data_IF_611165194782
#
_entry.id   IF_611165194782
#
_cell.length_a   1.000
_cell.length_b   1.000
_cell.length_c   1.000
_cell.angle_alpha   90.00
_cell.angle_beta   90.00
_cell.angle_gamma   90.00
#
_symmetry.space_group_name_H-M   'P 1'
#
loop_
_entity.id
_entity.type
_entity.pdbx_description
1 polymer ?
#
# COMPACT_ATOMS: atom_id res chain seq x y z
N UNK A 1 11.11 -6.43 20.88
CA UNK A 1 12.73 -5.91 21.74
C UNK A 1 13.35 -5.20 21.72
N UNK A 2 13.98 -4.60 20.18
CA UNK A 2 14.63 -3.44 20.16
C UNK A 2 14.27 -2.23 20.79
N UNK A 3 12.98 -2.03 20.81
CA UNK A 3 12.28 -0.48 21.01
C UNK A 3 12.26 -0.36 22.30
N UNK A 4 12.47 -1.35 23.60
CA UNK A 4 12.00 -1.21 24.43
C UNK A 4 13.98 -0.99 25.21
N UNK A 5 14.62 -1.39 24.85
CA UNK A 5 16.29 -1.28 24.66
C UNK A 5 16.85 0.05 24.43
N UNK A 6 15.38 0.24 23.43
CA UNK A 6 16.35 2.09 22.92
C UNK A 6 15.41 3.23 23.36
N UNK A 7 14.33 2.78 24.18
CA UNK A 7 13.71 3.44 25.37
C UNK A 7 14.81 3.48 26.39
N UNK A 8 15.01 2.71 27.01
CA UNK A 8 16.15 2.95 28.19
C UNK A 8 16.87 3.10 28.09
N UNK A 9 18.02 3.10 26.47
CA UNK A 9 19.12 3.80 26.69
C UNK A 9 18.75 5.40 26.28
N UNK A 10 17.72 5.88 25.87
CA UNK A 10 17.47 7.06 25.92
C UNK A 10 16.97 8.06 27.29
N UNK A 11 16.51 7.00 28.09
CA UNK A 11 15.98 7.32 29.65
C UNK A 11 17.12 7.75 29.86
N UNK A 12 18.14 6.87 30.55
CA UNK A 12 19.59 6.89 30.85
C UNK A 12 20.18 7.86 30.44
N UNK A 13 20.41 8.40 29.15
CA UNK A 13 21.57 9.44 28.43
C UNK A 13 20.81 10.54 29.02
N UNK A 14 19.10 10.61 29.39
CA UNK A 14 18.51 11.56 29.40
C UNK A 14 18.77 12.00 31.02
N UNK A 15 18.82 10.95 31.73
CA UNK A 15 18.96 10.56 33.19
C UNK A 15 20.69 11.62 33.44
N UNK A 16 21.73 10.98 33.08
CA UNK A 16 23.07 11.22 33.38
C UNK A 16 23.04 12.83 32.97
N UNK A 17 22.62 13.46 31.40
CA UNK A 17 22.51 14.47 31.30
C UNK A 17 22.25 15.58 32.10
N UNK A 18 20.75 15.23 32.59
CA UNK A 18 20.17 16.27 34.43
C UNK A 18 21.21 16.06 35.24
N UNK A 19 21.78 14.89 35.57
CA UNK A 19 22.94 14.84 37.15
C UNK A 19 24.14 15.92 36.29
N UNK A 20 24.45 15.74 35.09
CA UNK A 20 25.42 16.46 34.93
C UNK A 20 25.14 18.07 35.02
N UNK A 21 23.93 18.39 34.28
CA UNK A 21 23.52 19.90 34.37
C UNK A 21 23.57 19.85 35.88
N UNK A 22 23.08 19.12 36.91
CA UNK A 22 22.86 19.41 38.07
C UNK A 22 24.16 19.59 38.39
N UNK A 23 25.68 19.08 38.48
CA UNK A 23 26.79 18.86 38.81
C UNK A 23 27.75 20.04 38.47
N UNK A 24 27.05 20.34 37.46
CA UNK A 24 27.60 21.95 36.57
C UNK A 24 27.06 23.10 37.17
N UNK A 25 25.34 23.40 37.26
CA UNK A 25 24.81 24.36 37.95
C UNK A 25 25.78 24.75 39.08
N UNK A 26 25.78 23.14 40.23
CA UNK A 26 26.33 23.13 41.64
C UNK A 26 27.79 23.95 41.70
N UNK A 27 28.81 23.58 39.76
CA UNK A 27 29.74 23.75 40.12
C UNK A 27 30.00 25.70 39.80
N UNK A 28 28.65 26.19 39.21
CA UNK A 28 28.58 27.39 38.60
C UNK A 28 28.76 28.81 39.47
N UNK A 29 28.05 27.65 41.11
CA UNK A 29 28.62 28.79 42.06
C UNK A 29 30.05 29.33 42.42
N UNK A 30 30.77 28.44 41.68
CA UNK A 30 32.72 28.38 41.87
C UNK A 30 33.37 28.58 40.43
N UNK A 31 32.98 29.98 40.17
CA UNK A 31 33.87 30.40 38.97
C UNK A 31 33.04 30.45 37.61
N UNK A 32 33.65 31.13 36.59
CA UNK A 32 33.51 30.91 34.84
C UNK A 32 34.58 30.55 34.36
N UNK A 33 34.61 29.30 34.11
CA UNK A 33 35.82 28.23 33.87
C UNK A 33 35.47 28.35 32.30
N UNK A 34 36.07 28.45 31.53
CA UNK A 34 36.32 28.49 29.58
C UNK A 34 36.53 27.04 29.76
N UNK A 35 37.27 26.11 30.16
CA UNK A 35 37.23 24.67 29.97
C UNK A 35 35.79 24.08 30.23
N UNK A 36 34.94 24.55 30.98
CA UNK A 36 33.19 23.92 31.63
C UNK A 36 32.48 24.46 29.66
N UNK A 37 32.79 25.44 29.19
CA UNK A 37 32.35 26.04 28.26
C UNK A 37 32.64 25.03 27.07
N UNK A 38 33.78 24.78 26.76
CA UNK A 38 34.51 23.90 26.00
C UNK A 38 33.93 22.25 26.31
N UNK A 39 33.54 22.08 27.22
CA UNK A 39 33.32 20.39 27.78
C UNK A 39 31.64 20.73 27.00
N UNK A 40 31.03 21.87 27.20
CA UNK A 40 29.39 21.46 27.02
C UNK A 40 29.45 21.72 25.68
N UNK A 41 30.36 22.88 24.54
CA UNK A 41 30.24 22.80 23.20
C UNK A 41 30.26 21.09 22.62
N UNK A 42 31.77 20.44 23.23
CA UNK A 42 31.56 18.83 22.55
C UNK A 42 30.40 18.07 23.03
N UNK A 43 30.01 18.08 24.28
CA UNK A 43 29.01 17.32 24.78
C UNK A 43 27.44 17.53 24.06
N UNK A 44 27.42 19.03 23.42
CA UNK A 44 26.14 19.40 22.69
C UNK A 44 26.62 18.90 20.77
N UNK A 45 27.74 19.04 20.74
CA UNK A 45 28.33 18.30 19.84
C UNK A 45 27.59 16.68 19.13
N UNK A 46 28.32 15.90 20.58
CA UNK A 46 28.38 14.71 20.47
C UNK A 46 26.87 14.10 20.61
N UNK A 47 25.71 15.02 21.36
CA UNK A 47 24.46 14.22 21.83
C UNK A 47 23.33 14.83 20.12
N UNK A 48 23.97 15.68 19.77
CA UNK A 48 23.45 15.97 18.43
C UNK A 48 23.73 15.02 17.50
N UNK A 49 24.56 14.30 17.28
CA UNK A 49 25.24 13.43 16.42
C UNK A 49 24.77 11.78 16.68
N UNK A 50 24.48 12.02 18.35
CA UNK A 50 23.68 10.86 18.79
C UNK A 50 22.44 10.81 18.46
N UNK A 51 21.62 12.16 18.51
CA UNK A 51 20.20 12.08 18.20
C UNK A 51 19.90 11.97 16.70
N UNK A 52 21.12 12.69 15.66
CA UNK A 52 21.24 12.06 13.87
C UNK A 52 21.01 10.63 14.07
N UNK A 53 21.89 9.73 14.72
CA UNK A 53 22.32 8.54 14.51
C UNK A 53 21.14 7.74 14.91
N UNK A 54 20.18 8.37 15.80
CA UNK A 54 19.23 7.76 16.31
C UNK A 54 17.66 8.12 15.17
N UNK A 55 18.02 9.14 14.72
CA UNK A 55 16.97 9.26 14.00
C UNK A 55 17.26 8.41 12.34
N UNK A 56 18.61 8.43 12.43
CA UNK A 56 19.15 7.58 10.45
C UNK A 56 18.23 6.46 11.26
N UNK A 57 18.96 5.95 11.97
CA UNK A 57 18.18 4.58 13.07
C UNK A 57 16.74 4.37 12.71
N UNK A 58 16.31 5.03 13.07
CA UNK A 58 14.70 5.04 12.90
C UNK A 58 14.04 5.47 11.40
N UNK A 59 14.88 5.83 10.71
CA UNK A 59 14.19 6.63 9.42
C UNK A 59 14.77 5.04 8.24
N UNK A 60 15.87 4.01 8.87
CA UNK A 60 16.30 2.55 7.77
C UNK A 60 15.33 1.92 8.39
N UNK A 61 14.48 1.86 9.63
CA UNK A 61 13.57 0.86 10.21
C UNK A 61 11.86 1.85 9.34
N UNK A 62 12.27 2.78 9.38
CA UNK A 62 10.72 2.64 8.49
C UNK A 62 10.55 3.31 7.09
N UNK A 63 12.37 3.34 6.44
CA UNK A 63 12.72 2.80 4.81
C UNK A 63 11.49 1.43 4.25
N UNK A 64 11.27 0.31 4.91
CA UNK A 64 10.53 -0.64 4.29
C UNK A 64 9.55 -0.24 4.75
N UNK A 65 8.74 0.69 5.62
CA UNK A 65 7.37 0.90 5.90
C UNK A 65 6.78 1.51 4.67
N UNK A 66 7.62 2.41 3.61
CA UNK A 66 7.33 3.06 2.17
C UNK A 66 6.91 2.48 1.12
N UNK A 67 6.59 0.90 1.22
CA UNK A 67 6.37 0.12 0.20
C UNK A 67 4.64 -0.23 0.79
N UNK A 68 4.06 0.83 -0.16
CA UNK A 68 2.38 0.53 -0.35
C UNK A 68 1.73 -1.19 -0.45
N UNK A 69 2.81 -2.18 -0.60
CA UNK A 69 2.42 -3.27 -0.50
C UNK A 69 2.39 -3.91 0.79
N UNK A 70 3.50 -3.88 1.34
CA UNK A 70 3.79 -4.25 2.69
C UNK A 70 2.71 -3.80 3.81
N UNK A 71 2.82 -2.42 3.20
CA UNK A 71 1.39 -1.52 4.19
C UNK A 71 -0.07 -2.44 4.02
N UNK A 72 -0.41 -2.52 3.29
CA UNK A 72 -2.13 -3.65 2.61
C UNK A 72 -1.22 -4.96 3.23
N UNK A 73 -0.65 -5.37 2.77
CA UNK A 73 -0.48 -7.28 3.93
C UNK A 73 -0.40 -6.84 5.41
N UNK A 74 0.07 -5.81 5.59
CA UNK A 74 0.16 -5.98 7.39
C UNK A 74 -1.15 -5.67 7.98
N UNK A 75 -2.33 -5.30 7.12
CA UNK A 75 -3.61 -4.97 7.86
C UNK A 75 -4.08 -6.57 7.85
N UNK A 76 -3.60 -7.13 7.22
CA UNK A 76 -4.54 -9.34 7.23
C UNK A 76 -3.37 -9.90 8.54
N UNK A 77 -2.48 -9.66 8.92
CA UNK A 77 -1.61 -10.20 9.67
C UNK A 77 -0.21 -9.24 9.87
N UNK A 78 0.52 -10.15 11.27
CA UNK A 78 1.68 -10.00 11.54
C UNK A 78 2.82 -10.41 10.41
N UNK A 79 3.72 -9.25 10.53
CA UNK A 79 4.54 -9.61 9.30
C UNK A 79 6.10 -9.54 10.61
N UNK A 80 6.83 -10.46 10.17
CA UNK A 80 8.26 -10.67 10.90
C UNK A 80 9.15 -8.87 10.19
N UNK A 81 10.22 -9.05 10.74
CA UNK A 81 11.16 -8.10 9.72
C UNK A 81 12.05 -8.66 8.62
N UNK A 82 12.34 -9.80 8.98
CA UNK A 82 12.73 -10.58 7.73
C UNK A 82 11.91 -10.92 6.56
N UNK A 83 10.46 -10.69 6.92
CA UNK A 83 9.45 -11.07 5.89
C UNK A 83 8.75 -9.58 5.26
N UNK A 84 9.45 -8.66 5.77
CA UNK A 84 9.26 -7.76 5.33
C UNK A 84 10.33 -6.80 4.57
N UNK A 85 11.79 -7.34 4.54
CA UNK A 85 12.85 -7.28 4.34
C UNK A 85 12.92 -7.58 2.41
N UNK A 86 12.31 -9.55 2.75
CA UNK A 86 12.56 -9.97 1.44
C UNK A 86 11.21 -9.42 0.90
N UNK A 87 9.87 -9.16 1.06
CA UNK A 87 8.89 -8.66 0.21
C UNK A 87 9.63 -7.67 -0.26
N UNK A 88 10.00 -6.43 0.49
CA UNK A 88 10.79 -5.09 -0.12
C UNK A 88 11.97 -5.65 -0.90
N UNK A 89 12.16 -6.46 -1.25
CA UNK A 89 13.40 -6.34 -2.41
C UNK A 89 13.02 -7.03 -3.99
N UNK A 90 11.56 -7.99 -3.14
CA UNK A 90 11.11 -8.38 -4.67
C UNK A 90 9.97 -7.93 -4.98
N UNK A 91 9.50 -7.15 -4.29
CA UNK A 91 8.86 -6.28 -5.29
C UNK A 91 9.27 -4.85 -5.80
N UNK A 92 9.11 -4.77 -6.95
CA UNK A 92 9.35 -3.59 -8.16
C UNK A 92 8.03 -2.70 -8.53
N UNK A 93 8.88 -1.44 -8.62
CA UNK A 93 8.32 0.00 -8.49
C UNK A 93 8.20 0.09 -9.82
N UNK A 94 6.79 0.69 -10.61
CA UNK A 94 6.71 0.76 -12.24
C UNK A 94 5.92 2.11 -11.81
N UNK A 95 5.96 2.38 -13.19
CA UNK A 95 5.62 4.22 -13.76
C UNK A 95 4.69 3.37 -14.67
N UNK A 96 3.27 3.89 -14.83
CA UNK A 96 2.68 3.22 -15.87
C UNK A 96 1.83 4.70 -16.70
N UNK A 97 1.67 4.35 -18.03
CA UNK A 97 1.54 5.53 -18.34
C UNK A 97 0.13 5.36 -18.46
N UNK A 98 -1.18 6.09 -18.72
CA UNK A 98 -2.92 6.37 -19.05
C UNK A 98 -2.66 5.51 -20.58
N UNK A 99 -3.70 4.09 -20.55
CA UNK A 99 -4.03 3.46 -21.38
C UNK A 99 -3.00 2.20 -21.66
N UNK A 100 -2.20 2.33 -20.50
CA UNK A 100 -0.90 0.91 -21.12
C UNK A 100 -1.97 -0.46 -19.78
N UNK A 101 -1.96 -1.41 -20.36
CA UNK A 101 -1.88 -2.92 -19.89
C UNK A 101 -0.92 -3.01 -19.18
N UNK A 102 -1.84 -3.71 -17.67
CA UNK A 102 -0.74 -4.06 -16.64
C UNK A 102 -0.85 -5.87 -16.98
N UNK A 103 -2.12 -6.15 -17.62
CA UNK A 103 -2.63 -7.61 -17.88
C UNK A 103 -3.49 -7.82 -19.43
N UNK A 104 -3.49 -8.19 -20.31
CA UNK A 104 -4.24 -8.22 -21.51
C UNK A 104 -4.75 -9.95 -21.19
N UNK A 105 -5.40 -9.68 -21.72
CA UNK A 105 -6.64 -11.44 -21.82
C UNK A 105 -5.40 -12.31 -23.06
N UNK A 106 -5.63 -13.66 -21.92
CA UNK A 106 -4.54 -14.38 -22.89
C UNK A 106 -3.50 -14.84 -22.30
N UNK A 107 -3.05 -13.80 -21.44
CA UNK A 107 -1.57 -13.98 -20.72
C UNK A 107 -1.81 -14.73 -19.26
N UNK A 108 -0.83 -15.96 -18.64
CA UNK A 108 -1.08 -16.37 -17.77
C UNK A 108 0.13 -16.33 -16.69
N UNK A 109 1.03 -15.14 -17.06
CA UNK A 109 1.64 -14.57 -15.76
C UNK A 109 1.32 -13.19 -15.14
N UNK A 110 0.84 -13.65 -13.86
CA UNK A 110 0.70 -12.33 -13.44
C UNK A 110 1.20 -11.77 -12.27
N UNK A 111 0.96 -10.76 -11.54
CA UNK A 111 1.77 -10.36 -10.60
C UNK A 111 0.49 -9.42 -9.40
N UNK A 112 1.28 -9.59 -8.27
CA UNK A 112 -0.08 -9.03 -7.18
C UNK A 112 0.63 -7.75 -7.17
N UNK A 113 -0.15 -6.23 -7.39
CA UNK A 113 0.14 -5.36 -7.11
C UNK A 113 -0.56 -4.23 -5.91
N UNK A 114 -0.23 -3.32 -5.96
CA UNK A 114 -0.45 -1.90 -4.88
C UNK A 114 -0.65 -0.62 -6.12
N UNK A 115 -1.79 -0.44 -6.23
CA UNK A 115 -2.11 1.32 -6.92
C UNK A 115 -1.29 2.14 -5.74
N UNK A 116 -0.09 2.89 -5.89
CA UNK A 116 0.04 3.67 -4.82
C UNK A 116 -0.07 4.81 -5.27
N UNK A 117 -0.55 5.28 -6.89
CA UNK A 117 -0.99 6.64 -6.97
C UNK A 117 -1.64 6.26 -8.80
N UNK A 118 -3.23 6.42 -9.19
CA UNK A 118 -3.51 6.06 -10.35
C UNK A 118 -5.40 5.29 -10.01
N UNK A 119 -5.88 4.99 -11.04
CA UNK A 119 -7.00 4.17 -11.29
C UNK A 119 -6.51 3.08 -12.44
N UNK A 120 -7.22 1.77 -12.31
CA UNK A 120 -7.58 0.92 -13.41
C UNK A 120 -8.64 0.83 -13.59
N UNK A 121 -8.93 0.44 -15.04
CA UNK A 121 -10.14 -0.46 -15.05
C UNK A 121 -9.85 -2.24 -15.41
N UNK A 122 -10.59 -2.74 -14.80
CA UNK A 122 -10.90 -4.19 -15.20
C UNK A 122 -11.49 -4.22 -16.20
N UNK A 123 -11.46 -5.07 -17.66
CA UNK A 123 -12.90 -5.20 -18.53
C UNK A 123 -12.31 -6.76 -18.95
N UNK A 124 -13.69 -7.07 -20.00
CA UNK A 124 -13.86 -8.38 -20.82
C UNK A 124 -13.80 -7.39 -22.50
N UNK A 125 -13.62 -8.34 -23.20
CA UNK A 125 -13.87 -8.21 -24.89
C UNK A 125 -14.47 -9.28 -24.95
N UNK A 126 -16.11 -8.79 -25.80
CA UNK A 126 -17.27 -9.29 -26.01
C UNK A 126 -17.71 -8.61 -27.48
N UNK A 127 -17.77 -9.85 -28.81
CA UNK A 127 -17.76 -9.42 -30.21
C UNK A 127 -17.59 -8.12 -30.26
N UNK A 128 -16.48 -7.76 -30.22
CA UNK A 128 -15.51 -6.77 -30.40
C UNK A 128 -16.05 -5.37 -29.38
N UNK A 129 -16.65 -5.35 -28.17
CA UNK A 129 -16.67 -4.67 -27.00
C UNK A 129 -16.33 -4.89 -26.36
N UNK A 130 -15.58 -3.66 -25.50
CA UNK A 130 -15.50 -3.71 -24.73
C UNK A 130 -16.67 -4.00 -22.89
N UNK A 131 -16.43 -4.57 -22.10
CA UNK A 131 -17.73 -4.71 -21.12
C UNK A 131 -16.28 -4.23 -19.63
N UNK A 132 -16.62 -3.04 -18.72
CA UNK A 132 -15.78 -3.35 -17.76
C UNK A 132 -16.79 -3.72 -16.90
N UNK A 133 -15.63 -4.45 -16.12
CA UNK A 133 -16.32 -5.33 -15.05
C UNK A 133 -15.50 -5.15 -13.35
N UNK A 134 -14.53 -4.00 -13.49
CA UNK A 134 -14.04 -3.63 -12.08
C UNK A 134 -13.79 -2.15 -12.48
N UNK A 135 -13.19 -1.21 -11.24
CA UNK A 135 -12.62 -0.10 -10.94
C UNK A 135 -11.43 -0.15 -9.54
N UNK A 136 -10.19 -0.12 -9.91
CA UNK A 136 -9.26 0.49 -8.87
C UNK A 136 -8.68 1.41 -8.46
N UNK A 137 -8.63 2.24 -7.41
CA UNK A 137 -7.75 2.83 -7.23
C UNK A 137 -6.80 2.73 -6.16
N UNK A 138 -6.28 3.98 -5.34
CA UNK A 138 -5.37 3.84 -4.57
C UNK A 138 -5.69 2.85 -3.35
N UNK A 139 -4.19 1.82 -2.89
CA UNK A 139 -4.17 1.68 -1.70
C UNK A 139 -4.95 0.36 -1.51
N UNK A 140 -5.41 -0.40 -2.55
CA UNK A 140 -6.12 -1.28 -3.29
C UNK A 140 -4.55 -2.41 -3.65
N UNK A 141 -5.29 -3.52 -3.55
CA UNK A 141 -4.34 -4.90 -3.73
C UNK A 141 -5.57 -4.89 -5.00
N UNK A 142 -4.07 -5.75 -5.70
CA UNK A 142 -4.86 -6.22 -7.55
C UNK A 142 -4.15 -7.27 -7.84
N UNK A 143 -4.76 -8.28 -8.57
CA UNK A 143 -4.11 -9.09 -9.41
C UNK A 143 -5.03 -10.43 -10.43
N UNK A 144 -4.76 -10.95 -10.81
CA UNK A 144 -5.99 -11.85 -11.98
C UNK A 144 -5.57 -12.84 -10.81
N UNK A 145 -6.62 -13.80 -10.52
CA UNK A 145 -7.31 -14.78 -9.57
C UNK A 145 -6.30 -15.91 -10.65
N UNK A 146 -7.13 -15.95 -12.14
CA UNK A 146 -6.50 -17.47 -12.77
C UNK A 146 -5.21 -17.31 -12.65
N UNK A 147 -4.58 -16.39 -13.51
CA UNK A 147 -2.77 -17.17 -13.26
C UNK A 147 -2.51 -17.05 -12.18
N UNK A 148 -2.54 -16.80 -11.13
CA UNK A 148 -2.05 -16.52 -9.70
C UNK A 148 -2.47 -18.12 -8.96
N UNK A 149 -4.12 -18.26 -9.01
CA UNK A 149 -4.08 -19.19 -8.16
C UNK A 149 -4.19 -20.50 -9.38
N UNK A 150 -4.12 -20.72 -10.50
CA UNK A 150 -4.78 -21.35 -11.35
C UNK A 150 -3.67 -22.45 -12.16
N UNK A 151 -2.67 -21.23 -12.67
CA UNK A 151 -2.03 -20.73 -13.60
C UNK A 151 -2.67 -21.23 -15.18
N UNK A 152 -4.21 -20.47 -14.93
CA UNK A 152 -4.60 -20.52 -16.38
C UNK A 152 -4.69 -19.04 -16.66
N UNK A 153 -4.47 -18.70 -18.22
CA UNK A 153 -4.96 -17.46 -18.80
C UNK A 153 -5.69 -16.56 -18.41
N UNK A 154 -5.51 -15.54 -18.06
CA UNK A 154 -6.73 -14.75 -18.22
C UNK A 154 -7.56 -14.37 -18.78
N UNK A 155 -9.12 -14.21 -18.43
CA UNK A 155 -9.68 -13.57 -19.80
C UNK A 155 -9.91 -12.18 -18.89
N UNK A 156 -9.85 -11.58 -18.51
CA UNK A 156 -9.57 -10.10 -18.09
C UNK A 156 -8.41 -9.64 -18.85
N UNK A 157 -8.76 -7.94 -19.10
CA UNK A 157 -7.76 -7.17 -19.55
C UNK A 157 -7.55 -5.92 -18.31
N UNK A 158 -6.33 -5.82 -17.41
CA UNK A 158 -6.34 -4.60 -16.60
C UNK A 158 -5.53 -3.62 -17.00
N UNK A 159 -6.08 -2.39 -16.97
CA UNK A 159 -5.95 -1.29 -17.87
C UNK A 159 -5.68 -0.11 -17.47
N UNK A 160 -4.78 0.84 -17.19
CA UNK A 160 -4.48 2.00 -16.52
C UNK A 160 -5.40 3.04 -17.33
N UNK A 161 -6.34 3.81 -16.46
CA UNK A 161 -7.29 4.96 -16.66
C UNK A 161 -6.32 6.55 -17.11
N UNK A 162 -5.53 6.01 -15.92
CA UNK A 162 -4.22 7.65 -16.23
C UNK A 162 -3.04 7.55 -15.86
N UNK A 163 -1.80 8.07 -15.55
CA UNK A 163 -0.57 7.82 -15.10
C UNK A 163 -0.77 7.28 -14.09
N UNK A 164 -0.17 5.99 -13.75
CA UNK A 164 -0.16 5.57 -12.63
C UNK A 164 1.50 4.72 -11.84
N UNK A 165 1.56 4.67 -10.72
CA UNK A 165 2.43 4.46 -9.95
C UNK A 165 1.81 3.13 -9.24
N UNK A 166 2.78 2.24 -9.76
CA UNK A 166 2.79 0.55 -8.86
C UNK A 166 3.35 -0.05 -8.25
N UNK A 167 3.27 -0.50 -7.24
CA UNK A 167 4.37 -1.76 -6.70
C UNK A 167 3.60 -3.00 -6.59
N UNK A 168 4.60 -3.97 -7.49
CA UNK A 168 3.97 -5.19 -7.63
C UNK A 168 5.35 -6.31 -7.62
N UNK A 169 4.68 -7.39 -6.92
CA UNK A 169 5.29 -8.96 -7.06
C UNK A 169 5.08 -9.65 -7.62
N UNK A 170 6.16 -10.53 -8.21
CA UNK A 170 5.82 -11.81 -9.32
C UNK A 170 4.56 -13.00 -8.21
N UNK A 171 4.11 -13.85 -8.68
CA UNK A 171 3.17 -14.96 -8.10
C UNK A 171 4.27 -15.82 -7.86
N UNK A 172 5.44 -15.52 -8.61
CA UNK A 172 6.40 -17.06 -8.56
C UNK A 172 7.15 -16.13 -6.72
N UNK A 173 7.52 -15.26 -6.74
CA UNK A 173 8.24 -14.69 -5.81
C UNK A 173 7.15 -14.74 -4.35
N UNK A 174 5.67 -14.76 -4.97
CA UNK A 174 4.99 -14.46 -3.62
C UNK A 174 4.71 -15.99 -3.09
N UNK A 175 4.90 -16.53 -4.00
CA UNK A 175 4.39 -18.84 -4.22
C UNK A 175 5.51 -19.07 -2.80
N UNK A 176 6.90 -18.41 -3.22
CA UNK A 176 8.20 -18.65 -2.09
C UNK A 176 7.96 -18.12 -1.34
N UNK A 177 7.61 -16.92 -1.21
CA UNK A 177 7.40 -16.33 0.30
C UNK A 177 6.66 -16.81 1.05
N UNK A 178 5.43 -17.48 0.43
CA UNK A 178 4.73 -18.48 0.68
C UNK A 178 4.94 -19.45 1.47
N UNK A 179 6.22 -20.19 1.10
CA UNK A 179 6.91 -21.74 1.78
C UNK A 179 7.75 -21.06 2.62
N UNK A 180 8.63 -19.53 2.37
CA UNK A 180 9.79 -19.18 3.24
C UNK A 180 8.91 -18.73 4.73
N UNK A 181 7.97 -18.14 4.70
CA UNK A 181 7.10 -17.13 5.80
C UNK A 181 5.68 -17.62 6.13
N UNK A 182 5.90 -18.54 7.05
CA UNK A 182 4.25 -19.36 7.24
C UNK A 182 2.75 -18.02 7.67
N UNK A 183 3.80 -16.69 8.46
CA UNK A 183 2.78 -15.51 8.33
C UNK A 183 1.77 -15.35 7.14
N UNK A 184 2.72 -15.65 6.32
CA UNK A 184 2.08 -15.15 4.64
C UNK A 184 1.30 -16.01 4.45
N UNK A 185 1.19 -17.32 4.39
CA UNK A 185 -0.14 -17.92 4.36
C UNK A 185 -1.58 -17.60 4.93
N UNK A 186 -1.43 -16.77 6.22
CA UNK A 186 -2.37 -16.43 7.30
C UNK A 186 -2.85 -15.21 6.24
N UNK A 187 -1.80 -14.53 6.25
CA UNK A 187 -2.42 -13.28 5.28
C UNK A 187 -3.12 -13.92 3.58
N UNK A 188 -2.48 -13.89 3.03
CA UNK A 188 -3.23 -14.80 1.56
C UNK A 188 -4.00 -15.25 1.50
N UNK A 189 -4.43 -16.08 2.83
CA UNK A 189 -5.64 -16.52 3.01
C UNK A 189 -7.08 -15.58 3.02
N UNK A 190 -6.58 -14.57 4.38
CA UNK A 190 -7.63 -13.67 4.49
C UNK A 190 -8.02 -12.79 3.32
N UNK A 191 -6.80 -12.26 2.46
CA UNK A 191 -6.96 -11.77 1.18
C UNK A 191 -7.87 -12.14 0.17
N UNK A 192 -7.28 -14.16 0.04
CA UNK A 192 -8.43 -14.41 -0.41
C UNK A 192 -10.10 -14.72 0.25
N UNK A 193 -10.22 -14.97 1.50
CA UNK A 193 -11.27 -14.83 2.15
C UNK A 193 -12.23 -13.48 1.77
N UNK A 194 -11.16 -12.78 1.71
CA UNK A 194 -12.39 -10.97 1.17
C UNK A 194 -12.90 -10.57 -0.13
N UNK A 195 -11.77 -11.57 -1.01
CA UNK A 195 -11.93 -11.44 -2.40
C UNK A 195 -13.15 -12.25 -2.76
N UNK A 196 -13.20 -13.77 -1.85
CA UNK A 196 -14.62 -14.41 -2.12
C UNK A 196 -15.95 -13.71 -1.84
N UNK A 197 -16.09 -12.81 -0.55
CA UNK A 197 -17.00 -12.43 0.04
C UNK A 197 -17.15 -11.49 -1.11
N UNK A 198 -16.41 -10.08 -1.76
CA UNK A 198 -16.67 -9.32 -2.85
C UNK A 198 -17.17 -9.87 -3.76
N UNK A 199 -16.67 -11.69 -4.96
CA UNK A 199 -17.02 -11.76 -5.42
C UNK A 199 -18.31 -12.24 -5.55
N UNK A 200 -18.96 -12.71 -4.35
CA UNK A 200 -20.18 -13.24 -3.80
C UNK A 200 -21.15 -11.69 -3.80
N UNK A 201 -20.69 -11.02 -3.25
CA UNK A 201 -21.69 -9.97 -3.06
C UNK A 201 -22.49 -8.99 -4.90
N UNK A 202 -21.01 -9.08 -5.09
CA UNK A 202 -21.16 -8.23 -7.05
C UNK A 202 -22.05 -9.54 -7.35
N UNK A 203 -21.93 -10.97 -7.57
CA UNK A 203 -22.62 -11.78 -8.06
C UNK A 203 -24.00 -11.33 -7.54
N UNK A 204 -24.44 -11.21 -6.69
CA UNK A 204 -25.93 -11.13 -6.37
C UNK A 204 -26.12 -9.99 -6.49
N UNK A 205 -25.37 -8.87 -6.34
CA UNK A 205 -26.28 -7.25 -6.93
C UNK A 205 -26.10 -7.45 -8.62
N UNK A 206 -25.67 -8.01 -9.32
CA UNK A 206 -25.47 -8.63 -10.59
C UNK A 206 -27.25 -9.11 -11.24
N UNK A 207 -27.37 -9.99 -9.87
CA UNK A 207 -28.65 -10.68 -10.10
C UNK A 207 -30.14 -9.83 -9.67
N UNK A 208 -29.86 -9.20 -8.58
CA UNK A 208 -30.70 -8.17 -8.12
C UNK A 208 -30.99 -6.93 -8.12
N UNK A 209 -30.08 -6.57 -8.20
CA UNK A 209 -29.80 -4.53 -8.51
C UNK A 209 -30.26 -4.35 -10.03
N UNK A 210 -30.79 -3.14 -9.85
CA UNK A 210 -30.86 -2.32 -11.48
C UNK A 210 -29.86 -1.53 -11.89
N UNK A 211 -29.48 -1.05 -12.76
CA UNK A 211 -28.18 -0.22 -13.02
C UNK A 211 -28.21 1.21 -12.48
N UNK A 212 -29.16 2.00 -11.97
CA UNK A 212 -29.66 2.97 -10.82
C UNK A 212 -28.85 2.23 -9.07
N UNK A 213 -29.54 1.33 -8.92
CA UNK A 213 -29.06 0.57 -7.56
C UNK A 213 -27.32 0.60 -7.71
N UNK A 214 -27.08 -0.21 -8.54
CA UNK A 214 -25.63 -0.32 -9.01
C UNK A 214 -24.58 1.06 -9.09
N UNK A 215 -25.60 1.64 -9.59
CA UNK A 215 -24.67 3.26 -9.49
C UNK A 215 -24.64 3.72 -8.33
N UNK A 216 -25.60 3.94 -7.72
CA UNK A 216 -25.44 4.37 -6.19
C UNK A 216 -25.17 4.08 -5.24
N UNK A 217 -24.31 2.30 -5.52
CA UNK A 217 -23.45 1.68 -4.52
C UNK A 217 -22.06 2.10 -5.27
N UNK A 218 -21.80 2.21 -6.55
CA UNK A 218 -20.60 2.94 -6.64
C UNK A 218 -20.17 4.02 -6.36
N UNK A 219 -20.92 4.94 -6.12
CA UNK A 219 -21.11 6.45 -5.84
C UNK A 219 -20.58 6.73 -4.40
N UNK A 220 -21.56 5.61 -3.55
CA UNK A 220 -21.40 5.56 -1.65
C UNK A 220 -19.72 5.17 -2.04
N UNK A 221 -19.67 4.06 -2.57
CA UNK A 221 -18.29 3.26 -2.00
C UNK A 221 -16.70 4.23 -3.05
N UNK A 222 -17.16 4.69 -3.90
CA UNK A 222 -15.99 5.33 -4.72
C UNK A 222 -16.22 6.56 -5.19
N UNK A 223 -16.50 7.24 -4.30
CA UNK A 223 -16.98 8.40 -4.39
C UNK A 223 -16.23 9.71 -5.32
N UNK A 224 -14.63 9.17 -5.25
CA UNK A 224 -13.44 9.67 -5.68
C UNK A 224 -13.82 9.73 -7.43
N UNK A 225 -14.28 8.04 -7.59
CA UNK A 225 -14.07 7.82 -9.31
C UNK A 225 -14.62 8.30 -10.36
N UNK A 226 -15.93 8.94 -9.74
CA UNK A 226 -16.88 9.97 -10.93
C UNK A 226 -15.99 10.81 -11.34
N UNK A 227 -15.22 11.37 -10.71
CA UNK A 227 -14.37 13.02 -11.27
C UNK A 227 -12.99 12.45 -12.28
N UNK A 228 -12.78 11.18 -12.03
CA UNK A 228 -11.37 10.84 -12.80
C UNK A 228 -11.76 9.84 -13.96
N UNK A 229 -13.08 8.92 -14.23
CA UNK A 229 -13.04 8.12 -15.15
C UNK A 229 -14.53 8.57 -15.87
N UNK A 230 -13.66 8.47 -17.29
CA UNK A 230 -15.12 9.10 -17.98
C UNK A 230 -16.40 8.13 -18.31
N UNK A 231 -17.27 8.35 -18.46
CA UNK A 231 -19.17 8.33 -17.99
C UNK A 231 -18.82 7.11 -19.03
N UNK A 232 -18.41 6.72 -20.30
CA UNK A 232 -18.21 5.50 -20.83
C UNK A 232 -17.84 4.52 -19.81
N UNK A 233 -16.76 4.66 -19.75
CA UNK A 233 -16.61 3.44 -18.69
C UNK A 233 -17.40 3.21 -17.95
N UNK A 234 -18.28 3.77 -16.78
CA UNK A 234 -18.71 4.13 -15.78
C UNK A 234 -20.74 3.39 -16.31
N UNK A 235 -21.03 3.95 -17.72
CA UNK A 235 -22.02 3.19 -18.67
C UNK A 235 -21.52 1.48 -18.99
N UNK A 236 -20.43 1.38 -19.03
CA UNK A 236 -20.19 0.15 -19.53
C UNK A 236 -20.36 -0.41 -18.71
N UNK A 237 -19.86 -0.30 -17.32
CA UNK A 237 -19.82 -1.49 -16.07
C UNK A 237 -21.10 -1.11 -15.46
N UNK A 238 -22.00 -0.61 -15.72
CA UNK A 238 -23.39 -0.60 -15.24
C UNK A 238 -24.15 -1.35 -16.15
N UNK A 239 -23.92 -2.07 -17.43
CA UNK A 239 -24.47 -2.55 -18.81
C UNK A 239 -25.84 -1.64 -19.21
N UNK A 240 -25.56 -0.38 -19.36
CA UNK A 240 -26.71 0.74 -19.67
C UNK A 240 -25.95 1.76 -20.66
N UNK A 241 -26.65 2.54 -21.43
CA UNK A 241 -25.54 3.48 -22.86
C UNK A 241 -25.09 4.49 -21.65
N UNK A 242 -24.11 5.40 -22.16
CA UNK A 242 -23.85 6.44 -21.61
C UNK A 242 -24.94 7.31 -21.44
N UNK A 243 -25.88 7.75 -22.05
CA UNK A 243 -26.91 8.64 -22.34
C UNK A 243 -28.09 7.99 -21.54
N UNK A 244 -28.66 6.84 -20.91
CA UNK A 244 -29.17 5.86 -19.96
C UNK A 244 -28.40 6.87 -18.65
N UNK A 245 -27.08 6.49 -18.35
CA UNK A 245 -26.56 6.93 -17.03
C UNK A 245 -26.67 8.77 -17.10
N UNK A 246 -26.87 9.65 -18.23
CA UNK A 246 -26.62 10.87 -18.17
C UNK A 246 -28.42 11.52 -17.89
N UNK A 247 -29.24 10.35 -17.82
CA UNK A 247 -30.42 10.83 -17.46
C UNK A 247 -30.71 10.34 -15.94
N UNK A 248 -29.92 9.20 -15.59
CA UNK A 248 -29.83 9.10 -14.04
C UNK A 248 -29.56 9.87 -13.34
N UNK A 249 -28.28 10.44 -13.64
CA UNK A 249 -27.69 11.62 -13.14
C UNK A 249 -28.26 12.99 -12.91
N UNK A 250 -29.51 12.95 -13.55
CA UNK A 250 -30.07 14.39 -13.37
C UNK A 250 -31.15 14.55 -12.66
N UNK A 251 -31.31 13.39 -12.24
CA UNK A 251 -32.86 12.91 -11.12
C UNK A 251 -31.74 13.06 -10.29
#
# INVERSE_FOLDING_TARGET
>A
MITEKNKLITAYLFLAFTILLYFLYKLEKIVFNPWVTILLAIFVVFYRTYIFLIRRIKMTDQAHIRNPLIQQLSKYGYLSDEAVKEIDRRTNYFLKKKNEHFLKEGQNLSSYFVIAKGIIRVYFRRNDKEVNAWFGEENQIFGSILPIYANKPSFENIQFLEDSEIYAISSDDLNELYRLYPELNLIGRKIAEEVCIILEERAVSLHTESATERYETLIKQQPNLLNRINLGHIASYLGITQETLSRIRKH
#
